data_IF_914408188345
#
_entry.id   IF_914408188345
#
_cell.length_a   1.000
_cell.length_b   1.000
_cell.length_c   1.000
_cell.angle_alpha   90.00
_cell.angle_beta   90.00
_cell.angle_gamma   90.00
#
_symmetry.space_group_name_H-M   'P 1'
#
loop_
_entity.id
_entity.type
_entity.pdbx_description
1 polymer ?
#
# COMPACT_ATOMS: atom_id res chain seq x y z
N UNK A 1 2.57 -21.05 20.28
CA UNK A 1 1.51 -20.49 19.70
C UNK A 1 1.33 -20.74 17.95
N UNK A 2 0.33 -21.83 17.97
CA UNK A 2 0.63 -22.37 15.94
C UNK A 2 -0.24 -20.92 15.75
N UNK A 3 0.26 -20.13 14.71
CA UNK A 3 -0.71 -18.99 13.88
C UNK A 3 -1.82 -19.59 13.18
N UNK A 4 -3.09 -18.73 13.69
CA UNK A 4 -4.37 -19.66 12.66
C UNK A 4 -4.16 -19.04 11.04
N UNK A 5 -3.34 -18.61 10.66
CA UNK A 5 -3.13 -17.77 9.59
C UNK A 5 -1.89 -17.80 8.65
N UNK A 6 -1.83 -18.38 7.46
CA UNK A 6 -0.47 -18.79 6.81
C UNK A 6 -0.18 -17.10 5.94
N UNK A 7 -0.95 -16.36 5.65
CA UNK A 7 -0.44 -15.29 5.52
C UNK A 7 -2.12 -14.05 5.49
N UNK A 8 -1.88 -13.20 4.73
CA UNK A 8 -2.83 -12.01 4.97
C UNK A 8 -2.68 -11.24 3.68
N UNK A 9 -3.71 -10.85 3.12
CA UNK A 9 -3.93 -9.98 1.66
C UNK A 9 -4.85 -9.09 2.12
N UNK A 10 -4.45 -7.28 2.10
CA UNK A 10 -4.82 -6.60 2.26
C UNK A 10 -5.35 -6.09 0.78
N UNK A 11 -6.90 -6.09 0.35
CA UNK A 11 -7.51 -5.29 -0.90
C UNK A 11 -8.10 -3.94 -0.94
N UNK A 12 -8.55 -2.98 -1.80
CA UNK A 12 -8.57 -1.73 -1.32
C UNK A 12 -8.47 -1.00 -2.76
N UNK A 13 -8.87 0.14 -2.52
CA UNK A 13 -8.25 0.93 -3.73
C UNK A 13 -7.60 2.19 -3.04
N UNK A 14 -6.47 2.99 -4.39
CA UNK A 14 -5.62 4.09 -3.87
C UNK A 14 -5.72 5.26 -5.10
N UNK A 15 -5.44 6.35 -4.89
CA UNK A 15 -4.72 7.55 -5.35
C UNK A 15 -4.11 7.35 -6.05
N UNK A 16 -3.38 7.80 -7.17
CA UNK A 16 -2.39 7.80 -8.19
C UNK A 16 -1.87 8.83 -8.13
N UNK A 17 -0.37 8.98 -7.61
CA UNK A 17 0.47 10.48 -8.17
C UNK A 17 1.50 10.29 -9.69
N UNK A 18 0.56 9.10 -9.96
CA UNK A 18 1.69 8.74 -11.93
C UNK A 18 0.35 8.10 -12.74
N UNK A 19 0.78 9.42 -13.83
CA UNK A 19 -0.60 9.31 -14.82
C UNK A 19 -0.09 7.74 -15.53
N UNK A 20 1.42 7.05 -15.28
CA UNK A 20 1.50 5.61 -15.62
C UNK A 20 0.69 4.56 -15.60
N UNK A 21 -0.03 4.92 -14.05
CA UNK A 21 -0.59 3.69 -13.53
C UNK A 21 -1.78 4.32 -14.26
N UNK A 22 -2.91 3.70 -14.99
CA UNK A 22 -3.78 3.68 -15.43
C UNK A 22 -5.68 3.82 -14.07
N UNK A 23 -6.10 4.64 -14.10
CA UNK A 23 -7.37 4.33 -13.29
C UNK A 23 -8.21 2.81 -13.48
N UNK A 24 -8.24 2.45 -12.52
CA UNK A 24 -8.67 0.52 -12.67
C UNK A 24 -7.55 -0.31 -12.58
N UNK A 25 -6.46 0.44 -13.31
CA UNK A 25 -5.29 -0.97 -12.75
C UNK A 25 -4.71 -1.19 -11.72
N UNK A 26 -5.11 -2.61 -10.90
CA UNK A 26 -4.58 -3.24 -9.82
C UNK A 26 -2.87 -3.32 -9.90
N UNK A 27 -2.35 -2.92 -8.82
CA UNK A 27 -1.33 -2.89 -8.05
C UNK A 27 -1.08 -3.49 -7.06
N UNK A 28 0.35 -3.59 -6.92
CA UNK A 28 0.96 -4.63 -5.40
C UNK A 28 1.62 -3.70 -4.78
N UNK A 29 1.40 -2.81 -3.41
CA UNK A 29 2.24 -2.02 -3.10
C UNK A 29 3.16 -3.47 -2.16
N UNK A 30 4.49 -2.68 -2.16
CA UNK A 30 5.49 -3.60 -1.61
C UNK A 30 6.07 -3.10 -0.74
N UNK A 31 6.43 -1.48 -0.47
CA UNK A 31 6.74 -0.57 0.67
C UNK A 31 5.56 0.42 0.90
N UNK A 32 5.51 0.70 2.45
CA UNK A 32 4.89 1.94 2.89
C UNK A 32 5.01 2.54 3.70
N UNK A 33 4.36 3.92 3.63
CA UNK A 33 4.86 4.75 5.31
C UNK A 33 4.08 5.20 5.91
N UNK A 34 3.96 5.51 6.97
CA UNK A 34 2.79 6.91 7.82
C UNK A 34 3.76 8.46 7.25
N UNK A 35 2.87 8.59 6.10
CA UNK A 35 3.40 9.93 5.45
C UNK A 35 3.25 11.12 5.90
N UNK A 36 2.39 11.46 7.23
CA UNK A 36 1.96 12.46 7.84
C UNK A 36 1.88 11.75 9.47
N UNK A 37 2.12 10.71 9.88
CA UNK A 37 2.78 10.85 11.01
C UNK A 37 4.00 11.38 11.54
N UNK A 38 4.17 12.32 12.92
CA UNK A 38 5.34 12.99 12.92
C UNK A 38 5.10 14.77 13.68
N UNK A 39 5.75 15.31 13.98
CA UNK A 39 5.69 16.20 14.41
C UNK A 39 5.52 17.62 13.22
N UNK A 40 4.67 18.59 13.56
CA UNK A 40 4.50 20.35 13.45
C UNK A 40 5.84 20.50 14.18
N UNK A 41 6.52 21.07 13.32
CA UNK A 41 7.59 22.48 13.74
C UNK A 41 7.76 23.81 13.21
N UNK A 42 6.68 24.46 13.52
CA UNK A 42 7.18 25.47 13.23
C UNK A 42 6.57 25.35 11.59
N UNK A 43 4.90 24.50 11.11
CA UNK A 43 4.69 24.53 9.81
C UNK A 43 5.90 23.85 9.03
N UNK A 44 6.80 22.94 9.57
CA UNK A 44 7.76 22.15 8.92
C UNK A 44 7.33 20.68 9.96
N UNK A 45 6.50 20.00 8.62
CA UNK A 45 6.56 18.62 9.20
C UNK A 45 7.86 17.82 9.40
N UNK A 46 8.21 17.13 10.60
CA UNK A 46 9.50 15.92 11.19
C UNK A 46 8.69 14.82 11.02
N UNK A 47 9.45 13.50 10.85
CA UNK A 47 8.65 12.31 10.94
C UNK A 47 9.24 11.81 12.27
N UNK A 48 8.42 10.79 12.87
CA UNK A 48 9.23 10.44 14.19
C UNK A 48 10.06 10.34 14.14
N UNK A 49 11.08 9.65 13.04
CA UNK A 49 12.54 8.91 13.00
C UNK A 49 13.15 10.55 12.67
N UNK A 50 12.93 11.32 12.30
CA UNK A 50 13.96 12.26 12.52
C UNK A 50 14.19 13.19 14.00
N UNK A 51 12.60 12.83 14.46
CA UNK A 51 13.00 13.34 16.45
C UNK A 51 13.48 12.44 16.79
N UNK A 52 13.92 11.06 16.31
CA UNK A 52 14.34 9.88 17.13
C UNK A 52 13.42 9.89 18.21
N UNK A 53 12.05 9.40 17.70
CA UNK A 53 10.91 9.17 18.51
C UNK A 53 10.61 7.97 17.77
N UNK A 54 11.14 7.33 17.06
CA UNK A 54 10.75 5.99 16.42
C UNK A 54 10.98 4.59 17.33
N UNK A 55 9.83 3.98 17.62
CA UNK A 55 10.02 2.82 18.32
C UNK A 55 10.27 1.70 17.54
N UNK A 56 10.28 1.45 16.03
CA UNK A 56 9.99 0.17 15.36
C UNK A 56 11.54 -0.21 15.09
N UNK A 57 11.45 -1.24 14.50
CA UNK A 57 13.05 -1.99 13.96
C UNK A 57 12.80 -2.06 12.58
N UNK A 58 11.91 -0.98 12.16
CA UNK A 58 12.35 -0.80 10.36
C UNK A 58 13.57 0.07 10.07
N UNK A 59 14.09 -0.22 9.20
CA UNK A 59 15.08 0.34 8.68
C UNK A 59 14.63 1.85 7.47
N UNK A 60 14.86 2.86 7.89
CA UNK A 60 13.97 4.31 7.04
C UNK A 60 12.99 4.33 7.37
N UNK A 61 12.25 5.25 6.90
CA UNK A 61 10.65 5.70 6.73
C UNK A 61 9.83 4.41 6.10
N UNK A 62 10.57 3.54 5.27
CA UNK A 62 9.17 2.84 5.10
C UNK A 62 9.32 1.82 5.50
N UNK A 63 8.22 0.76 5.38
CA UNK A 63 8.07 -0.45 6.16
C UNK A 63 7.78 -1.48 4.80
N UNK A 64 9.12 -2.37 4.91
CA UNK A 64 9.29 -3.32 3.16
C UNK A 64 8.79 -4.36 3.57
N UNK A 65 7.61 -5.24 2.90
CA UNK A 65 7.28 -6.42 2.35
C UNK A 65 8.80 -7.20 1.77
N UNK A 66 9.15 -7.73 2.75
CA UNK A 66 10.52 -8.59 2.19
C UNK A 66 9.92 -9.97 1.37
N UNK A 67 8.89 -10.30 1.42
CA UNK A 67 8.30 -11.34 0.30
C UNK A 67 7.35 -11.30 0.09
N UNK A 68 7.32 -10.54 -1.19
CA UNK A 68 5.46 -9.96 -1.62
C UNK A 68 5.33 -11.18 -2.39
N UNK A 69 4.47 -11.85 -1.56
CA UNK A 69 3.20 -12.87 -2.40
C UNK A 69 2.97 -13.34 -3.76
N UNK A 70 2.71 -12.07 -4.05
CA UNK A 70 2.17 -11.99 -5.70
C UNK A 70 3.07 -11.26 -6.87
N UNK A 71 3.95 -12.40 -7.19
CA UNK A 71 4.54 -11.67 -8.29
C UNK A 71 4.70 -10.78 -9.95
N UNK A 72 3.60 -11.70 -10.09
CA UNK A 72 2.59 -11.00 -11.41
C UNK A 72 2.64 -9.72 -11.44
N UNK A 73 2.18 -8.73 -10.30
CA UNK A 73 1.80 -7.57 -10.26
C UNK A 73 2.67 -6.55 -10.51
N UNK A 74 2.42 -5.20 -11.26
CA UNK A 74 3.76 -4.24 -10.80
C UNK A 74 3.58 -3.58 -9.09
N UNK A 75 5.01 -3.52 -8.88
CA UNK A 75 5.17 -3.24 -7.21
C UNK A 75 5.68 -1.91 -7.33
N UNK A 76 5.14 -1.57 -6.34
CA UNK A 76 5.41 0.00 -6.21
C UNK A 76 4.63 0.73 -4.64
N UNK A 77 5.66 1.58 -4.43
CA UNK A 77 5.68 2.77 -3.32
C UNK A 77 4.22 3.00 -3.10
N UNK A 78 3.76 2.99 -1.65
CA UNK A 78 2.78 3.65 -0.93
C UNK A 78 3.12 4.85 0.02
N UNK A 79 2.00 5.70 0.06
CA UNK A 79 2.40 6.54 1.27
C UNK A 79 0.83 6.16 1.90
N UNK A 80 0.82 6.28 3.06
CA UNK A 80 -0.58 5.99 4.14
C UNK A 80 -0.57 7.14 4.81
N UNK A 81 -1.82 8.08 4.60
CA UNK A 81 -2.29 9.14 5.49
C UNK A 81 -3.27 9.59 5.85
N UNK A 82 -3.55 10.32 6.75
CA UNK A 82 -4.94 10.21 7.75
C UNK A 82 -5.85 11.14 6.94
N UNK A 83 -4.92 12.14 6.27
CA UNK A 83 -6.15 13.17 5.35
C UNK A 83 -5.48 13.11 4.41
N UNK A 84 -6.63 12.87 2.91
CA UNK A 84 -6.53 12.28 1.93
C UNK A 84 -5.88 14.03 1.35
N UNK A 85 -4.53 13.54 -0.16
CA UNK A 85 -4.49 14.94 -0.26
C UNK A 85 -5.22 15.60 -1.42
N UNK A 86 -5.99 16.82 -0.96
CA UNK A 86 -6.39 17.78 -2.15
C UNK A 86 -6.08 19.22 -2.55
N UNK A 87 -4.68 19.41 -2.03
CA UNK A 87 -3.93 20.76 -2.54
C UNK A 87 -2.56 20.57 -2.83
N UNK A 88 -2.41 21.24 -4.06
CA UNK A 88 -0.82 21.47 -4.52
C UNK A 88 0.27 21.23 -3.89
N UNK A 89 0.33 21.64 -2.79
CA UNK A 89 1.10 22.20 -1.75
C UNK A 89 1.42 20.87 -1.34
N UNK A 90 0.61 20.13 -0.89
CA UNK A 90 0.98 18.86 0.01
C UNK A 90 1.01 17.68 -1.05
N UNK A 91 0.38 17.98 -2.05
CA UNK A 91 0.58 16.65 -3.07
C UNK A 91 2.88 17.11 -3.49
N UNK A 92 2.77 17.95 -3.44
CA UNK A 92 4.73 18.33 -3.91
C UNK A 92 5.48 17.55 -3.22
N UNK A 93 4.88 17.89 -1.58
CA UNK A 93 5.66 17.81 -0.50
C UNK A 93 5.69 16.49 -0.47
N UNK A 94 4.54 15.69 -0.44
CA UNK A 94 4.66 14.14 -0.26
C UNK A 94 5.42 13.34 -1.52
N UNK A 95 5.07 14.13 -3.06
CA UNK A 95 6.12 13.60 -3.80
C UNK A 95 7.53 13.75 -3.73
N UNK A 96 7.89 15.23 -3.41
CA UNK A 96 9.21 15.96 -2.89
C UNK A 96 9.81 14.34 -1.94
N UNK A 97 9.67 13.98 -0.70
CA UNK A 97 9.43 13.47 0.24
C UNK A 97 9.88 11.95 -0.29
N UNK A 98 8.84 11.67 -0.26
CA UNK A 98 8.69 10.22 0.03
C UNK A 98 8.49 9.48 -1.59
N UNK A 99 8.97 10.18 -3.17
CA UNK A 99 8.05 9.80 -4.12
C UNK A 99 7.25 8.76 -4.23
N UNK A 100 6.34 8.93 -3.77
CA UNK A 100 5.32 7.62 -3.77
C UNK A 100 4.92 7.40 -4.94
N UNK A 101 4.37 6.09 -5.30
CA UNK A 101 2.90 6.40 -6.49
C UNK A 101 1.79 6.08 -6.59
N UNK A 102 1.34 5.69 -5.18
CA UNK A 102 0.02 5.90 -4.81
C UNK A 102 0.01 6.26 -2.94
N UNK A 103 -1.28 6.42 -2.72
CA UNK A 103 -1.86 7.54 -1.49
C UNK A 103 -2.48 6.53 -1.23
N UNK A 104 -2.62 5.85 0.18
CA UNK A 104 -3.30 4.95 0.78
C UNK A 104 -3.93 5.77 2.13
N UNK A 105 -5.24 5.36 2.59
CA UNK A 105 -5.20 5.69 4.20
C UNK A 105 -5.12 4.70 4.93
N UNK A 106 -4.61 3.70 5.53
CA UNK A 106 -4.68 1.90 5.67
C UNK A 106 -3.75 1.37 5.98
N UNK A 107 -2.46 1.08 5.13
CA UNK A 107 -1.82 0.68 3.93
C UNK A 107 -0.56 0.10 5.03
N UNK A 108 -0.09 1.05 5.93
CA UNK A 108 1.29 1.30 6.43
C UNK A 108 0.95 0.26 7.64
N UNK A 109 -0.26 1.02 8.02
CA UNK A 109 -0.75 -0.21 9.64
C UNK A 109 -0.50 -1.06 8.96
N UNK A 110 -1.61 -1.66 8.15
CA UNK A 110 -1.80 -3.00 8.08
C UNK A 110 0.13 -4.00 7.72
N UNK A 111 0.77 -3.02 7.11
CA UNK A 111 2.10 -3.36 7.02
C UNK A 111 2.94 -3.41 8.09
N UNK A 112 2.58 -2.83 9.25
CA UNK A 112 3.39 -2.85 10.32
C UNK A 112 2.63 -3.87 11.31
N UNK A 113 1.21 -4.09 11.31
CA UNK A 113 1.25 -5.22 12.29
C UNK A 113 1.44 -6.80 11.32
N UNK A 114 1.56 -7.06 9.91
CA UNK A 114 2.47 -7.97 9.47
C UNK A 114 3.50 -8.26 10.06
N UNK A 115 4.77 -7.45 9.41
CA UNK A 115 5.56 -7.09 10.03
C UNK A 115 6.13 -7.47 11.48
N UNK A 116 5.27 -7.31 12.62
CA UNK A 116 5.43 -7.26 13.73
C UNK A 116 5.12 -8.91 14.13
N UNK A 117 4.03 -9.37 13.15
CA UNK A 117 3.97 -10.42 13.87
C UNK A 117 4.32 -11.55 13.39
N UNK A 118 5.50 -11.29 11.51
CA UNK A 118 5.97 -11.79 10.81
C UNK A 118 5.13 -12.82 9.76
N UNK A 119 3.99 -12.01 9.79
CA UNK A 119 2.61 -13.01 8.80
C UNK A 119 4.00 -12.62 7.46
N UNK A 120 3.66 -13.27 6.44
CA UNK A 120 3.59 -13.19 4.67
C UNK A 120 2.38 -12.30 4.53
N UNK A 121 2.31 -11.59 3.42
CA UNK A 121 1.40 -10.62 3.45
C UNK A 121 1.41 -10.04 2.37
N UNK A 122 0.70 -9.34 1.69
CA UNK A 122 0.28 -9.01 0.10
C UNK A 122 -0.52 -8.14 0.19
N UNK A 123 -0.58 -6.42 -0.36
CA UNK A 123 -1.25 -5.57 -0.42
C UNK A 123 -1.70 -5.10 -1.98
N UNK A 124 -2.86 -5.69 -2.58
CA UNK A 124 -3.36 -4.90 -3.60
C UNK A 124 -4.31 -3.65 -3.43
N UNK A 125 -3.77 -2.50 -4.40
CA UNK A 125 -4.97 -1.68 -4.47
C UNK A 125 -5.13 -1.08 -5.52
N UNK A 126 -6.54 -0.78 -6.13
CA UNK A 126 -6.79 -0.86 -7.64
C UNK A 126 -6.81 0.81 -7.70
N UNK A 127 -6.44 1.54 -8.63
CA UNK A 127 -6.42 2.75 -8.92
C UNK A 127 -7.81 2.94 -8.86
N UNK A 128 -7.92 4.42 -7.96
CA UNK A 128 -9.34 5.16 -8.41
C UNK A 128 -9.57 6.37 -8.36
N UNK A 129 -8.40 6.79 -8.66
CA UNK A 129 -8.31 8.45 -8.58
C UNK A 129 -7.06 8.71 -9.03
N UNK A 130 -7.15 10.14 -9.78
CA UNK A 130 -5.36 10.23 -9.46
C UNK A 130 -5.46 11.43 -8.23
N UNK A 131 -4.26 11.26 -7.75
CA UNK A 131 -4.03 12.40 -6.46
C UNK A 131 -3.78 13.84 -7.12
N UNK A 132 -4.63 14.48 -7.11
CA UNK A 132 -4.84 15.92 -7.38
C UNK A 132 -5.75 16.66 -6.68
N UNK A 133 -5.33 18.28 -6.97
CA UNK A 133 -6.48 18.96 -6.52
C UNK A 133 -8.31 18.67 -6.40
N UNK A 134 -8.55 18.30 -4.97
CA UNK A 134 -10.02 17.64 -4.93
C UNK A 134 -10.86 17.83 -6.23
N UNK A 135 -11.22 16.77 -7.06
CA UNK A 135 -12.36 16.59 -8.21
C UNK A 135 -12.93 15.37 -7.95
N UNK A 136 -14.08 15.08 -6.82
CA UNK A 136 -14.83 14.01 -7.21
C UNK A 136 -15.49 13.27 -8.18
N UNK A 137 -15.45 13.74 -9.16
CA UNK A 137 -16.18 13.75 -10.50
C UNK A 137 -15.53 12.75 -11.36
N UNK A 138 -13.97 13.18 -11.27
CA UNK A 138 -13.08 12.12 -11.80
C UNK A 138 -12.52 10.59 -10.74
N UNK A 139 -13.47 10.33 -9.80
CA UNK A 139 -12.79 9.39 -9.24
C UNK A 139 -14.11 7.97 -10.01
N UNK A 140 -13.30 7.38 -9.70
CA UNK A 140 -13.69 5.82 -10.47
C UNK A 140 -14.20 4.28 -9.41
N UNK A 141 -14.64 4.79 -8.25
CA UNK A 141 -14.25 3.77 -7.30
C UNK A 141 -15.12 2.45 -7.59
N UNK A 142 -16.45 2.36 -8.35
CA UNK A 142 -17.10 1.09 -8.63
C UNK A 142 -15.98 0.51 -9.70
N UNK A 143 -15.44 0.95 -10.89
CA UNK A 143 -14.57 0.23 -11.39
C UNK A 143 -12.73 0.03 -10.99
N UNK A 144 -12.50 0.43 -9.84
CA UNK A 144 -11.86 -0.24 -9.21
C UNK A 144 -12.29 -1.32 -8.11
N UNK A 145 -12.97 -1.10 -7.19
CA UNK A 145 -13.06 -2.01 -6.61
C UNK A 145 -13.92 -3.37 -7.27
N UNK A 146 -14.39 -3.50 -8.60
CA UNK A 146 -14.78 -4.41 -9.43
C UNK A 146 -13.24 -5.25 -9.71
N UNK A 147 -12.33 -4.12 -10.38
CA UNK A 147 -11.02 -4.46 -10.48
C UNK A 147 -9.84 -5.55 -9.44
N UNK A 148 -10.18 -5.01 -8.37
CA UNK A 148 -9.22 -5.46 -7.29
C UNK A 148 -10.15 -6.87 -6.58
N UNK A 149 -11.00 -7.27 -6.88
CA UNK A 149 -11.74 -8.02 -6.55
C UNK A 149 -11.71 -8.93 -7.51
N UNK A 150 -11.80 -9.22 -8.89
CA UNK A 150 -11.10 -10.07 -9.86
C UNK A 150 -9.93 -10.42 -9.56
N UNK A 151 -8.74 -9.23 -9.60
CA UNK A 151 -7.60 -9.60 -9.33
C UNK A 151 -7.05 -10.36 -8.33
N UNK A 152 -8.07 -10.05 -6.87
CA UNK A 152 -8.09 -11.16 -5.99
C UNK A 152 -8.41 -12.64 -6.41
N UNK A 153 -9.65 -12.73 -6.44
CA UNK A 153 -10.18 -14.06 -7.10
C UNK A 153 -9.13 -15.29 -8.34
N UNK A 154 -8.83 -14.38 -9.29
CA UNK A 154 -7.70 -14.84 -9.83
C UNK A 154 -6.82 -15.40 -8.66
N UNK A 155 -5.85 -14.47 -7.95
CA UNK A 155 -5.05 -14.32 -7.33
C UNK A 155 -4.92 -15.92 -6.40
N UNK A 156 -6.04 -15.72 -5.63
CA UNK A 156 -6.46 -16.78 -5.01
C UNK A 156 -6.58 -18.28 -5.60
N UNK A 157 -7.09 -18.61 -6.93
CA UNK A 157 -7.29 -19.73 -7.72
C UNK A 157 -5.60 -19.98 -7.80
N UNK A 158 -4.69 -19.43 -8.24
CA UNK A 158 -3.36 -19.42 -9.12
C UNK A 158 -2.52 -20.31 -7.31
N UNK A 159 -2.71 -19.69 -5.87
CA UNK A 159 -2.45 -20.01 -4.91
C UNK A 159 -2.90 -21.75 -4.79
N UNK A 160 -4.65 -21.80 -4.82
CA UNK A 160 -4.69 -23.51 -4.61
C UNK A 160 -4.26 -24.25 -5.82
N UNK A 161 -3.85 -23.96 -6.57
CA UNK A 161 -3.28 -24.92 -7.89
C UNK A 161 -1.73 -24.76 -7.63
N UNK A 162 -1.11 -24.45 -7.34
CA UNK A 162 -0.21 -24.18 -6.43
C UNK A 162 0.57 -25.43 -5.19
N UNK A 163 -0.44 -25.33 -4.17
CA UNK A 163 -1.00 -26.15 -3.24
C UNK A 163 -1.14 -27.32 -3.34
N UNK A 164 -2.02 -27.39 -4.58
CA UNK A 164 -2.33 -29.01 -4.97
C UNK A 164 -1.37 -29.18 -5.66
N UNK A 165 -0.09 -29.16 -6.67
CA UNK A 165 0.74 -29.42 -7.03
C UNK A 165 1.78 -29.63 -6.24
N UNK A 166 2.21 -28.94 -4.60
CA UNK A 166 3.15 -29.38 -4.08
C UNK A 166 2.09 -30.41 -3.43
N UNK A 167 0.96 -30.86 -2.98
CA UNK A 167 0.53 -32.13 -2.36
C UNK A 167 0.35 -33.49 -3.64
N UNK A 168 0.57 -32.99 -4.69
CA UNK A 168 0.70 -34.35 -5.73
C UNK A 168 1.94 -35.06 -5.81
N UNK A 169 2.94 -33.90 -5.21
CA UNK A 169 4.66 -34.57 -4.97
C UNK A 169 4.96 -34.52 -4.11
N UNK A 170 4.16 -35.15 -2.90
CA UNK A 170 4.56 -35.75 -1.69
C UNK A 170 3.94 -37.16 -1.99
#
# INVERSE_FOLDING_TARGET
>A
MLRPYSCAIAIGIAGSFSKKIAIGETVQITEDCFADLGIDNNGQFRSLREEGLSCDDFDGDFIVNPSPLLSHHLKIRGVTVQTASGSKTRIDELVRRFQPHVETMENAAFFYVCRKQKIPFASLKAISNMVEPRNRENWRMAEAIASVNETLIEALRSFKFEINKLLITL
#
